data_IF_256541191881
#
_entry.id   IF_256541191881
#
_cell.length_a   1.000
_cell.length_b   1.000
_cell.length_c   1.000
_cell.angle_alpha   90.00
_cell.angle_beta   90.00
_cell.angle_gamma   90.00
#
_symmetry.space_group_name_H-M   'P 1'
#
loop_
_entity.id
_entity.type
_entity.pdbx_description
1 polymer ?
#
# COMPACT_ATOMS: atom_id res chain seq x y z
N UNK A 1 -46.65 -3.08 -12.25
CA UNK A 1 -46.11 -4.16 -11.79
C UNK A 1 -44.71 -4.19 -12.38
N UNK A 2 -43.71 -4.08 -11.26
CA UNK A 2 -43.35 -4.62 -10.10
C UNK A 2 -42.30 -3.74 -9.77
N UNK A 3 -42.82 -3.16 -8.08
CA UNK A 3 -41.27 -2.95 -7.55
C UNK A 3 -40.21 -4.00 -7.27
N UNK A 4 -38.78 -3.81 -6.95
CA UNK A 4 -38.05 -4.75 -6.42
C UNK A 4 -37.26 -3.20 -5.50
N UNK A 5 -37.80 -2.78 -4.33
CA UNK A 5 -36.31 -2.42 -3.44
C UNK A 5 -35.82 -3.45 -2.75
N UNK A 6 -34.19 -2.94 -2.90
CA UNK A 6 -33.39 -3.74 -1.55
C UNK A 6 -32.43 -2.66 -1.80
N UNK A 7 -32.59 -1.84 -0.30
CA UNK A 7 -31.61 -1.43 0.64
C UNK A 7 -30.27 -0.49 0.20
N UNK A 8 -30.86 0.47 0.68
CA UNK A 8 -29.71 1.38 1.21
C UNK A 8 -28.55 0.93 2.27
N UNK A 9 -27.60 1.10 1.73
CA UNK A 9 -26.12 0.71 2.56
C UNK A 9 -25.28 2.38 2.56
N UNK A 10 -26.31 3.22 3.37
CA UNK A 10 -25.59 4.35 3.54
C UNK A 10 -23.89 4.03 3.79
N UNK A 11 -22.44 4.35 2.93
CA UNK A 11 -21.51 4.01 3.37
C UNK A 11 -21.07 5.63 2.78
N UNK A 12 -20.79 6.62 4.22
CA UNK A 12 -20.33 7.75 3.59
C UNK A 12 -19.12 8.04 2.89
N UNK A 13 -18.49 7.20 2.02
CA UNK A 13 -17.71 7.11 0.52
C UNK A 13 -18.50 8.25 -0.36
N UNK A 14 -18.54 9.48 -0.59
CA UNK A 14 -18.48 9.91 -2.02
C UNK A 14 -17.33 9.27 -2.80
N UNK A 15 -17.31 8.23 -3.40
CA UNK A 15 -16.45 7.61 -4.42
C UNK A 15 -16.48 8.66 -5.60
N UNK A 16 -16.44 9.68 -6.24
CA UNK A 16 -16.54 10.01 -7.38
C UNK A 16 -15.61 9.21 -8.12
N UNK A 17 -16.19 8.32 -9.01
CA UNK A 17 -15.98 7.11 -10.17
C UNK A 17 -14.78 8.08 -10.86
N UNK A 18 -13.25 7.79 -11.01
CA UNK A 18 -12.79 8.70 -12.03
C UNK A 18 -12.37 7.31 -12.59
N UNK A 19 -12.72 7.91 -14.12
CA UNK A 19 -12.26 6.60 -15.12
C UNK A 19 -10.92 6.89 -15.33
N UNK A 20 -10.48 5.14 -15.26
CA UNK A 20 -8.99 4.61 -15.40
C UNK A 20 -8.81 5.55 -16.84
N UNK A 21 -7.64 6.02 -17.60
CA UNK A 21 -7.47 6.24 -18.89
C UNK A 21 -6.36 4.71 -19.47
N UNK A 22 -7.12 4.09 -20.17
CA UNK A 22 -6.92 2.78 -20.58
C UNK A 22 -5.42 2.64 -21.15
N UNK A 23 -4.84 2.81 -20.53
CA UNK A 23 -3.43 3.15 -21.40
C UNK A 23 -2.29 2.32 -20.66
N UNK A 24 -1.44 1.43 -21.03
CA UNK A 24 -0.37 0.51 -20.15
C UNK A 24 0.81 1.00 -19.71
N UNK A 25 0.24 2.83 -19.95
CA UNK A 25 1.63 3.38 -19.01
C UNK A 25 0.80 4.30 -18.03
N UNK A 26 -0.48 3.99 -17.21
CA UNK A 26 -1.19 4.68 -16.67
C UNK A 26 -0.77 5.12 -15.26
N UNK A 27 0.78 5.66 -14.92
CA UNK A 27 0.76 6.04 -13.93
C UNK A 27 0.26 7.43 -13.61
N UNK A 28 0.09 8.00 -12.44
CA UNK A 28 -0.78 8.56 -11.72
C UNK A 28 -0.04 9.90 -10.98
N UNK A 29 -0.74 11.50 -11.42
CA UNK A 29 0.28 12.08 -10.87
C UNK A 29 -0.23 12.11 -9.44
N UNK A 30 1.63 12.40 -8.80
CA UNK A 30 1.02 12.18 -7.11
C UNK A 30 0.11 13.13 -6.33
N UNK A 31 -0.02 14.27 -7.23
CA UNK A 31 -0.96 15.44 -6.34
C UNK A 31 -2.22 14.65 -6.89
N UNK A 32 -2.98 13.06 -7.42
CA UNK A 32 -4.35 13.13 -8.18
C UNK A 32 -4.81 12.22 -7.17
N UNK A 33 -3.77 11.22 -6.19
CA UNK A 33 -4.25 9.98 -5.92
C UNK A 33 -5.01 10.75 -4.55
N UNK A 34 -6.51 10.50 -4.60
CA UNK A 34 -7.46 10.45 -3.23
C UNK A 34 -6.58 9.86 -2.06
N UNK A 35 -6.34 11.06 -1.38
CA UNK A 35 -5.61 10.83 -0.09
C UNK A 35 -6.75 10.31 0.86
N UNK A 36 -6.42 9.34 1.80
CA UNK A 36 -7.55 9.10 2.72
C UNK A 36 -7.03 10.12 4.41
N UNK A 37 -7.91 10.71 4.41
CA UNK A 37 -7.26 11.58 5.80
C UNK A 37 -6.76 10.49 6.62
N UNK A 38 -5.79 11.25 7.51
CA UNK A 38 -4.87 10.94 8.57
C UNK A 38 -5.94 11.03 9.82
N UNK A 39 -6.22 9.78 10.48
CA UNK A 39 -6.72 9.64 11.45
C UNK A 39 -6.16 9.18 12.71
N UNK A 40 -5.54 9.84 13.83
CA UNK A 40 -4.59 9.31 14.80
C UNK A 40 -5.50 8.26 15.68
N UNK A 41 -7.08 8.39 15.93
CA UNK A 41 -7.70 7.15 16.33
C UNK A 41 -8.68 6.43 15.94
N UNK A 42 -7.97 6.64 14.50
CA UNK A 42 -8.70 5.30 13.84
C UNK A 42 -8.00 4.27 13.73
N UNK A 43 -8.52 3.31 14.70
CA UNK A 43 -8.23 2.08 15.07
C UNK A 43 -7.94 0.86 14.20
N UNK A 44 -8.17 1.18 12.33
CA UNK A 44 -7.48 0.34 11.28
C UNK A 44 -6.08 1.10 11.20
N UNK A 45 -6.17 2.45 11.00
CA UNK A 45 -4.50 3.02 10.96
C UNK A 45 -3.67 2.63 11.62
N UNK A 46 -4.08 2.85 13.24
CA UNK A 46 -3.39 2.33 14.46
C UNK A 46 -2.39 0.91 13.87
N UNK A 47 -3.61 0.07 13.85
CA UNK A 47 -3.32 -1.92 13.11
C UNK A 47 -2.48 -1.67 12.25
N UNK A 48 -2.76 -0.88 10.56
CA UNK A 48 -1.54 -0.94 9.78
C UNK A 48 0.04 -0.58 10.60
N UNK A 49 0.05 0.30 11.23
CA UNK A 49 1.22 0.92 11.64
C UNK A 49 1.66 -0.40 12.40
N UNK A 50 1.37 -0.78 13.37
CA UNK A 50 1.82 -1.70 14.41
C UNK A 50 1.92 -3.21 13.22
N UNK A 51 1.51 -2.99 12.18
CA UNK A 51 1.92 -4.26 11.36
C UNK A 51 3.05 -3.98 10.75
N UNK A 52 2.96 -2.57 10.30
CA UNK A 52 4.09 -2.49 9.76
C UNK A 52 5.39 -2.59 10.80
N UNK A 53 5.38 -2.20 11.88
CA UNK A 53 6.44 -1.85 12.45
C UNK A 53 6.48 -3.74 12.84
N UNK A 54 5.91 -4.53 13.16
CA UNK A 54 5.99 -5.64 13.01
C UNK A 54 6.60 -6.29 12.26
N UNK A 55 6.31 -6.34 10.68
CA UNK A 55 6.99 -6.93 9.63
C UNK A 55 8.42 -6.32 9.87
N UNK A 56 8.96 -5.29 9.53
CA UNK A 56 10.46 -4.24 9.68
C UNK A 56 11.41 -4.97 10.47
N UNK A 57 10.40 -5.09 11.66
CA UNK A 57 11.55 -5.92 13.14
C UNK A 57 11.64 -7.28 12.54
N UNK A 58 10.71 -8.07 11.65
CA UNK A 58 11.16 -9.74 11.33
C UNK A 58 11.66 -9.48 9.94
N UNK A 59 12.03 -8.57 8.97
CA UNK A 59 12.79 -8.23 7.80
C UNK A 59 13.51 -8.22 8.44
N UNK A 60 14.18 -7.37 9.90
CA UNK A 60 15.87 -6.97 9.98
C UNK A 60 16.17 -8.67 10.82
N UNK A 61 15.45 -9.41 10.98
CA UNK A 61 15.55 -10.54 11.79
C UNK A 61 16.99 -11.44 10.81
N UNK A 62 17.96 -11.96 11.27
CA UNK A 62 18.95 -12.98 10.91
C UNK A 62 18.38 -14.10 10.18
N UNK A 63 18.34 -14.21 8.92
CA UNK A 63 17.91 -15.34 7.92
C UNK A 63 18.13 -16.56 8.48
N UNK A 64 18.52 -17.28 9.14
CA UNK A 64 18.97 -18.18 10.23
C UNK A 64 17.66 -17.70 11.63
N UNK A 65 17.23 -17.15 11.81
CA UNK A 65 16.01 -16.79 12.43
C UNK A 65 15.12 -17.77 12.56
N UNK A 66 14.23 -18.88 13.02
CA UNK A 66 13.09 -19.41 12.80
C UNK A 66 11.88 -18.63 12.19
N UNK A 67 11.95 -17.28 13.04
CA UNK A 67 10.94 -16.86 13.49
C UNK A 67 10.84 -16.23 11.73
N UNK A 68 11.85 -15.90 11.00
CA UNK A 68 12.29 -15.12 9.30
C UNK A 68 11.45 -16.11 8.33
N UNK A 69 12.78 -17.40 8.66
CA UNK A 69 12.41 -18.33 7.84
C UNK A 69 11.28 -18.95 7.44
N UNK A 70 10.56 -19.08 8.46
CA UNK A 70 9.09 -19.36 8.44
C UNK A 70 8.45 -18.49 7.85
N UNK A 71 8.64 -17.07 7.67
CA UNK A 71 7.78 -15.87 6.57
C UNK A 71 8.71 -15.51 5.43
N UNK A 72 8.64 -16.20 4.56
CA UNK A 72 9.26 -15.98 3.63
C UNK A 72 8.58 -15.33 2.53
N UNK A 73 7.29 -14.76 2.67
CA UNK A 73 6.41 -13.97 1.90
C UNK A 73 6.46 -12.15 3.01
N UNK A 74 7.44 -12.09 3.67
CA UNK A 74 7.56 -10.83 4.28
C UNK A 74 7.38 -9.81 3.56
N UNK A 75 8.31 -9.63 2.47
CA UNK A 75 8.55 -8.63 1.05
C UNK A 75 7.25 -8.37 0.97
N UNK A 76 6.49 -8.94 0.37
CA UNK A 76 5.08 -8.71 -0.20
C UNK A 76 4.36 -8.15 0.64
N UNK A 77 4.30 -8.59 2.25
CA UNK A 77 3.66 -7.99 3.27
C UNK A 77 3.75 -7.17 3.36
N UNK A 78 5.59 -6.96 3.67
CA UNK A 78 5.93 -5.50 3.88
C UNK A 78 5.63 -4.03 2.73
N UNK A 79 6.17 -4.66 1.42
CA UNK A 79 5.45 -3.50 0.33
C UNK A 79 3.79 -2.93 0.56
N UNK A 80 2.94 -4.25 0.42
CA UNK A 80 1.57 -3.75 1.00
C UNK A 80 1.59 -3.51 2.22
N UNK A 81 2.33 -3.36 3.16
CA UNK A 81 1.81 -2.49 4.55
C UNK A 81 2.40 -0.77 4.16
N UNK A 82 3.57 -1.01 3.70
CA UNK A 82 4.13 0.13 3.17
C UNK A 82 3.43 1.24 2.66
N UNK A 83 2.73 0.57 1.42
CA UNK A 83 1.90 1.16 0.21
C UNK A 83 0.64 1.87 1.01
N UNK A 84 0.14 0.69 2.03
CA UNK A 84 -1.42 1.11 2.89
C UNK A 84 -1.04 1.75 3.42
N UNK A 85 0.02 2.31 4.54
CA UNK A 85 0.17 3.61 5.55
C UNK A 85 0.86 4.55 4.60
N UNK A 86 1.24 4.83 3.52
CA UNK A 86 1.62 5.53 2.64
C UNK A 86 0.64 6.38 2.15
N UNK A 87 -0.78 5.75 2.04
CA UNK A 87 -2.03 6.05 1.83
C UNK A 87 -2.50 7.02 2.77
N UNK A 88 -2.24 6.84 3.86
CA UNK A 88 -3.10 7.94 4.93
C UNK A 88 -1.97 9.14 5.64
N UNK A 89 -0.87 9.23 4.32
CA UNK A 89 0.27 10.46 4.87
C UNK A 89 0.68 10.21 6.03
N UNK A 90 1.04 8.64 6.66
CA UNK A 90 1.28 8.41 7.82
C UNK A 90 2.52 7.42 7.57
N UNK A 91 3.27 7.41 6.62
CA UNK A 91 4.22 6.41 6.56
C UNK A 91 5.77 7.08 7.32
N UNK A 92 6.64 6.46 8.42
CA UNK A 92 7.16 6.83 8.75
C UNK A 92 8.27 6.89 8.30
N UNK A 93 8.92 8.23 8.97
CA UNK A 93 10.16 8.78 8.39
C UNK A 93 11.02 8.14 7.91
N UNK A 94 11.04 6.94 8.75
CA UNK A 94 12.48 5.93 8.32
C UNK A 94 12.20 4.80 7.11
N UNK A 95 11.14 5.17 6.70
CA UNK A 95 10.91 4.66 5.37
C UNK A 95 10.73 5.62 3.99
N UNK A 96 9.96 7.13 4.80
CA UNK A 96 9.79 7.78 3.85
C UNK A 96 11.30 8.30 3.44
N UNK A 97 11.46 9.02 1.57
CA UNK A 97 12.43 9.32 1.09
C UNK A 97 13.10 10.71 2.21
N UNK A 98 11.93 11.90 2.38
CA UNK A 98 12.03 13.29 2.89
C UNK A 98 10.89 13.62 3.63
N UNK A 99 11.05 14.32 4.57
CA UNK A 99 9.96 15.34 5.45
C UNK A 99 8.44 14.94 5.05
N UNK A 100 8.47 15.35 3.46
CA UNK A 100 6.89 15.79 2.31
C UNK A 100 6.70 14.44 1.74
N UNK A 101 7.65 13.34 2.05
CA UNK A 101 7.26 12.26 1.50
C UNK A 101 6.33 10.78 2.32
N UNK A 102 5.74 11.26 3.02
CA UNK A 102 5.11 10.11 2.82
C UNK A 102 4.02 9.82 2.64
N UNK A 103 3.56 10.16 1.52
CA UNK A 103 2.17 9.74 1.05
C UNK A 103 2.49 8.70 -0.58
N UNK A 104 4.00 8.48 -0.36
CA UNK A 104 4.32 7.31 -1.46
C UNK A 104 5.73 6.54 -0.91
N UNK A 105 5.41 5.11 -1.61
CA UNK A 105 6.98 4.41 -1.54
C UNK A 105 8.04 4.53 -3.07
N UNK A 106 8.94 4.42 -2.49
CA UNK A 106 9.89 4.08 -3.69
C UNK A 106 10.69 2.88 -3.28
N UNK A 107 10.73 2.31 -4.87
CA UNK A 107 11.98 1.40 -4.59
C UNK A 107 13.28 1.05 -4.07
N UNK A 108 13.59 2.38 -3.75
CA UNK A 108 14.58 2.49 -3.11
C UNK A 108 14.83 2.46 -1.18
N UNK A 109 13.18 2.90 -1.02
CA UNK A 109 13.02 2.08 0.33
C UNK A 109 12.71 0.34 0.41
N UNK A 110 12.48 -0.08 -0.87
CA UNK A 110 11.72 -1.36 -1.10
C UNK A 110 13.32 -1.82 -0.95
N UNK A 111 14.37 -1.55 -1.38
CA UNK A 111 15.41 -1.97 -1.35
C UNK A 111 16.36 -2.01 -0.19
N UNK A 112 15.76 -1.09 0.52
CA UNK A 112 16.41 -0.85 1.82
C UNK A 112 15.85 -2.12 2.90
N UNK A 113 14.46 -1.99 2.85
CA UNK A 113 14.11 -2.91 3.67
C UNK A 113 13.31 -4.20 3.64
N UNK A 114 14.06 -4.74 1.77
CA UNK A 114 13.33 -6.08 2.06
C UNK A 114 14.23 -6.76 1.67
N UNK A 115 14.67 -8.27 1.93
CA UNK A 115 15.05 -9.54 1.93
C UNK A 115 15.22 -9.83 0.04
N UNK A 116 14.21 -9.86 -0.47
CA UNK A 116 14.96 -10.27 -2.02
C UNK A 116 15.53 -9.83 -3.08
N UNK A 117 16.29 -10.23 -3.90
CA UNK A 117 16.82 -9.70 -5.03
C UNK A 117 16.38 -8.66 -6.04
N UNK A 118 16.57 -8.02 -6.13
CA UNK A 118 16.16 -6.59 -7.33
C UNK A 118 15.19 -6.98 -8.22
N UNK A 119 15.84 -8.36 -8.89
CA UNK A 119 14.42 -8.36 -9.84
C UNK A 119 13.49 -9.30 -9.36
N UNK A 120 13.37 -9.51 -8.17
CA UNK A 120 12.25 -10.33 -7.89
C UNK A 120 11.31 -9.00 -6.85
N UNK A 121 11.81 -8.03 -6.19
CA UNK A 121 11.22 -6.75 -6.09
C UNK A 121 10.68 -6.26 -6.86
N UNK A 122 11.27 -6.14 -8.35
CA UNK A 122 10.70 -5.45 -8.88
C UNK A 122 9.13 -5.85 -9.62
N UNK A 123 9.51 -7.40 -9.99
CA UNK A 123 7.97 -8.12 -10.40
C UNK A 123 7.15 -8.16 -9.21
N UNK A 124 7.25 -8.15 -7.80
CA UNK A 124 6.52 -8.12 -7.08
C UNK A 124 5.48 -7.18 -7.12
N UNK A 125 6.39 -6.14 -7.16
CA UNK A 125 5.43 -4.24 -7.48
C UNK A 125 4.87 -4.26 -8.95
N UNK A 126 5.39 -4.83 -9.74
CA UNK A 126 5.05 -5.26 -11.44
C UNK A 126 3.52 -5.87 -11.11
N UNK A 127 3.60 -7.18 -10.50
CA UNK A 127 2.43 -8.03 -10.79
C UNK A 127 1.42 -6.88 -9.77
N UNK A 128 2.02 -6.36 -8.51
CA UNK A 128 0.74 -5.71 -7.53
C UNK A 128 0.39 -4.44 -8.71
N UNK A 129 0.93 -4.04 -9.47
CA UNK A 129 0.87 -2.54 -10.59
C UNK A 129 -0.23 -3.65 -11.64
N UNK A 130 0.01 -4.33 -12.37
CA UNK A 130 -1.01 -4.98 -13.07
C UNK A 130 -2.39 -5.72 -12.26
N UNK A 131 -2.35 -6.01 -11.16
CA UNK A 131 -3.63 -6.35 -10.33
C UNK A 131 -4.59 -5.34 -9.89
N UNK A 132 -4.01 -3.93 -9.96
CA UNK A 132 -4.40 -2.94 -9.12
C UNK A 132 -4.77 -2.51 -7.74
N UNK A 133 -3.42 -3.57 -7.26
CA UNK A 133 -3.35 -3.68 -5.77
C UNK A 133 -2.41 -2.28 -5.47
N UNK A 134 -1.43 -1.87 -6.11
CA UNK A 134 -0.64 -0.66 -6.30
C UNK A 134 -0.86 0.37 -7.35
N UNK A 135 -0.91 1.00 -7.09
CA UNK A 135 -0.88 2.54 -7.76
C UNK A 135 0.34 3.23 -8.20
N UNK A 136 0.81 2.81 -9.59
CA UNK A 136 2.59 3.96 -9.98
C UNK A 136 1.97 4.98 -9.82
N UNK A 137 2.63 5.87 -9.46
CA UNK A 137 3.33 7.29 -9.12
C UNK A 137 4.50 7.54 -10.36
N UNK A 138 3.89 8.81 -10.92
CA UNK A 138 4.96 9.80 -11.08
C UNK A 138 5.16 10.88 -11.03
N UNK A 139 6.87 11.50 -10.84
CA UNK A 139 7.20 12.86 -10.05
C UNK A 139 7.31 13.60 -11.95
N UNK A 140 6.74 15.33 -12.34
CA UNK A 140 7.19 15.73 -13.40
C UNK A 140 8.83 15.67 -13.50
N UNK A 141 9.20 15.21 -12.68
CA UNK A 141 11.31 14.93 -12.59
C UNK A 141 11.39 13.95 -13.79
N UNK A 142 11.04 13.09 -14.54
CA UNK A 142 10.78 12.20 -15.62
C UNK A 142 11.34 11.50 -14.54
N UNK A 143 10.48 10.36 -14.13
CA UNK A 143 10.72 8.94 -13.35
C UNK A 143 10.89 7.68 -13.56
N UNK A 144 11.80 6.76 -13.71
CA UNK A 144 12.05 5.70 -13.86
C UNK A 144 10.59 4.74 -13.86
N UNK A 145 10.47 3.59 -14.77
CA UNK A 145 9.17 2.95 -14.68
C UNK A 145 9.15 2.15 -13.53
N UNK A 146 8.14 2.37 -13.03
CA UNK A 146 7.42 2.33 -11.24
C UNK A 146 8.43 2.71 -10.31
N UNK A 147 8.56 3.24 -10.03
CA UNK A 147 9.85 3.77 -9.48
C UNK A 147 9.35 4.34 -8.26
N UNK A 148 7.84 5.07 -8.22
CA UNK A 148 7.19 5.09 -6.74
C UNK A 148 5.54 4.35 -7.31
N UNK A 149 4.91 4.21 -5.91
CA UNK A 149 3.80 3.81 -5.72
C UNK A 149 3.26 3.43 -4.49
N UNK A 150 1.48 4.22 -4.67
CA UNK A 150 1.08 3.65 -3.11
C UNK A 150 -0.02 2.75 -3.42
N UNK A 151 -0.68 2.32 -2.20
CA UNK A 151 -1.96 1.08 -2.23
C UNK A 151 -3.35 1.64 -3.32
N UNK A 152 -3.38 0.82 -3.97
CA UNK A 152 -5.35 0.72 -4.24
C UNK A 152 -5.84 0.72 -3.32
N UNK A 153 -7.39 1.27 -3.94
CA UNK A 153 -8.36 0.44 -2.90
C UNK A 153 -9.05 -1.02 -2.71
N UNK A 154 -8.74 -1.72 -3.93
CA UNK A 154 -8.79 -3.12 -3.48
C UNK A 154 -7.43 -3.45 -2.55
N UNK A 155 -6.52 -3.30 -2.72
CA UNK A 155 -5.56 -3.59 -1.04
C UNK A 155 -5.89 -2.89 -0.28
N UNK A 156 -6.57 -1.80 0.26
CA UNK A 156 -6.70 -0.98 1.55
C UNK A 156 -7.84 -1.84 1.75
N UNK A 157 -9.16 -2.23 1.16
CA UNK A 157 -9.67 -2.39 1.47
C UNK A 157 -9.79 -4.51 1.67
N UNK A 158 -9.06 -4.76 1.17
CA UNK A 158 -8.33 -6.47 2.09
C UNK A 158 -7.84 -6.26 3.30
N UNK A 159 -7.02 -4.99 3.68
CA UNK A 159 -6.45 -4.92 4.93
C UNK A 159 -7.25 -4.43 5.64
N UNK A 160 -8.47 -3.74 5.36
CA UNK A 160 -8.95 -3.20 6.03
C UNK A 160 -10.40 -4.41 7.12
N UNK A 161 -10.57 -5.77 5.88
CA UNK A 161 -11.14 -6.56 6.20
C UNK A 161 -9.83 -7.80 7.32
N UNK A 162 -8.98 -8.13 6.78
CA UNK A 162 -8.12 -9.15 7.71
C UNK A 162 -7.76 -8.17 9.19
N UNK A 163 -7.93 -7.05 9.28
CA UNK A 163 -7.99 -6.32 10.44
C UNK A 163 -9.26 -6.50 11.36
N UNK A 164 -10.65 -6.46 10.76
CA UNK A 164 -11.35 -6.87 11.41
C UNK A 164 -11.59 -8.52 11.95
N UNK A 165 -10.81 -9.14 10.89
CA UNK A 165 -10.78 -10.87 11.83
C UNK A 165 -9.92 -11.66 12.30
N UNK A 166 -9.23 -10.29 13.17
CA UNK A 166 -7.76 -10.61 14.46
C UNK A 166 -8.31 -9.80 15.07
N UNK A 167 -9.26 -8.90 15.27
CA UNK A 167 -10.04 -8.30 16.56
C UNK A 167 -11.07 -8.99 17.07
N UNK A 168 -11.32 -10.65 16.96
CA UNK A 168 -12.26 -11.29 17.68
C UNK A 168 -11.58 -12.23 18.64
#
# INVERSE_FOLDING_TARGET
>A
MNMVNKNKIDSGLKSEIIEYPNNKDSKIPLNRVNKIPKNKDDKFQKWCLSRLEWTVSLSRAPVHSTLKWWQQTIDHRLIALMAVVSRFDSLPLEYAQDDKAQNYVTMRTVHKFCSASHTTLQKIVADGIDRKDLLPLYNAKGDKRHSLFTAGDSLVLAYKQSSTWMGR
#
